data_IF_558495632188
#
_entry.id   IF_558495632188
#
_cell.length_a   1.000
_cell.length_b   1.000
_cell.length_c   1.000
_cell.angle_alpha   90.00
_cell.angle_beta   90.00
_cell.angle_gamma   90.00
#
_symmetry.space_group_name_H-M   'P 1'
#
loop_
_entity.id
_entity.type
_entity.pdbx_description
1 polymer ?
#
# COMPACT_ATOMS: atom_id res chain seq x y z
N UNK A 1 61.90 13.87 13.00
CA UNK A 1 61.77 15.26 14.24
C UNK A 1 60.60 15.29 14.18
N UNK A 2 60.06 14.58 15.59
CA UNK A 2 59.64 14.71 16.96
C UNK A 2 58.78 16.00 16.80
N UNK A 3 57.79 16.33 17.80
CA UNK A 3 57.27 15.47 19.27
C UNK A 3 56.12 15.98 19.74
N UNK A 4 55.67 15.16 20.23
CA UNK A 4 54.65 15.77 21.48
C UNK A 4 53.36 16.44 21.68
N UNK A 5 52.21 15.86 22.04
CA UNK A 5 52.13 15.62 23.46
C UNK A 5 51.17 17.08 24.05
N UNK A 6 50.42 17.17 24.69
CA UNK A 6 49.89 16.45 25.93
C UNK A 6 48.20 17.03 26.36
N UNK A 7 47.82 16.18 26.49
CA UNK A 7 46.65 15.91 27.89
C UNK A 7 46.36 17.12 28.78
N UNK A 8 45.05 16.60 29.27
CA UNK A 8 44.27 16.76 30.06
C UNK A 8 42.64 17.01 29.74
N UNK A 9 42.03 15.93 30.49
CA UNK A 9 41.35 15.56 31.37
C UNK A 9 40.62 16.62 31.97
N UNK A 10 39.29 16.43 32.24
CA UNK A 10 38.18 16.47 33.54
C UNK A 10 36.95 15.28 33.43
N UNK A 11 37.58 14.65 34.06
CA UNK A 11 36.00 13.56 35.03
C UNK A 11 34.42 14.62 35.19
N UNK A 12 33.59 14.17 35.37
CA UNK A 12 32.78 14.15 36.24
C UNK A 12 31.55 12.65 35.77
N UNK A 13 31.83 12.05 37.11
CA UNK A 13 30.94 10.72 37.43
C UNK A 13 29.58 11.34 37.35
N UNK A 14 28.52 10.57 36.45
CA UNK A 14 26.82 10.49 37.13
C UNK A 14 27.18 9.20 37.15
N UNK A 15 26.57 8.30 38.46
CA UNK A 15 26.35 6.70 38.62
C UNK A 15 25.14 6.80 38.53
N UNK A 16 24.22 6.20 37.61
CA UNK A 16 22.54 5.81 37.45
C UNK A 16 22.70 4.27 37.18
N UNK A 17 23.22 3.24 38.21
CA UNK A 17 22.68 1.76 38.34
C UNK A 17 21.34 1.40 37.37
N UNK A 18 21.11 0.66 36.67
CA UNK A 18 20.44 -0.02 35.79
C UNK A 18 20.28 -1.43 37.01
N UNK A 19 19.10 -1.79 37.17
CA UNK A 19 18.80 -2.92 37.99
C UNK A 19 18.55 -3.99 36.56
N UNK A 20 19.79 -5.18 37.38
CA UNK A 20 19.80 -6.53 36.80
C UNK A 20 19.24 -7.05 36.95
N UNK A 21 17.63 -7.36 36.72
CA UNK A 21 17.14 -8.84 36.29
C UNK A 21 17.70 -9.42 36.05
N UNK A 22 18.19 -10.84 37.14
CA UNK A 22 18.04 -11.81 37.29
C UNK A 22 16.82 -12.70 36.92
N UNK A 23 17.43 -13.29 35.84
CA UNK A 23 16.07 -14.40 35.76
C UNK A 23 16.74 -15.81 35.89
N UNK A 24 15.92 -16.35 36.95
CA UNK A 24 16.07 -17.40 37.45
C UNK A 24 15.53 -18.57 36.60
N UNK A 25 16.59 -19.54 36.03
CA UNK A 25 16.05 -20.64 34.85
C UNK A 25 15.40 -21.43 35.92
N UNK A 26 14.28 -21.27 35.10
CA UNK A 26 12.83 -22.18 36.20
C UNK A 26 13.00 -23.61 35.13
N UNK A 27 13.94 -24.71 35.78
CA UNK A 27 13.61 -26.11 34.80
C UNK A 27 12.54 -26.26 34.11
N UNK A 28 12.16 -26.65 32.84
CA UNK A 28 11.59 -27.11 32.15
C UNK A 28 10.72 -28.14 32.75
N UNK A 29 10.32 -28.70 33.78
CA UNK A 29 9.62 -30.07 34.21
C UNK A 29 8.70 -29.66 35.35
N UNK A 30 8.20 -28.45 35.17
CA UNK A 30 6.96 -28.42 36.12
C UNK A 30 5.67 -27.38 35.00
N UNK A 31 5.45 -27.55 33.67
CA UNK A 31 4.87 -26.99 32.92
C UNK A 31 3.73 -27.74 32.29
N UNK A 32 2.86 -28.27 33.46
CA UNK A 32 1.22 -28.97 33.40
C UNK A 32 1.19 -29.03 34.85
N UNK A 33 -0.35 -27.89 35.45
CA UNK A 33 -1.24 -27.98 34.66
C UNK A 33 -2.66 -26.97 34.15
N UNK A 34 -2.10 -26.00 33.66
CA UNK A 34 -2.85 -24.34 33.85
C UNK A 34 -3.57 -24.60 33.03
N UNK A 35 -3.73 -25.32 31.96
CA UNK A 35 -4.45 -25.53 30.73
C UNK A 35 -6.04 -26.07 31.28
N UNK A 36 -5.72 -27.33 32.14
CA UNK A 36 -7.07 -27.60 32.21
C UNK A 36 -7.81 -26.81 33.46
N UNK A 37 -7.26 -26.51 34.49
CA UNK A 37 -7.33 -25.42 35.53
C UNK A 37 -8.27 -24.50 34.90
N UNK A 38 -7.93 -23.76 33.76
CA UNK A 38 -8.36 -22.57 33.06
C UNK A 38 -9.83 -22.85 32.38
N UNK A 39 -9.41 -24.17 31.76
CA UNK A 39 -10.96 -24.47 31.19
C UNK A 39 -12.26 -24.99 32.43
N UNK A 40 -11.60 -25.33 33.27
CA UNK A 40 -12.63 -25.62 34.55
C UNK A 40 -13.14 -24.66 35.25
N UNK A 41 -12.14 -23.52 35.25
CA UNK A 41 -12.72 -22.27 35.97
C UNK A 41 -13.21 -21.71 34.52
N UNK A 42 -13.27 -21.35 33.73
CA UNK A 42 -13.96 -20.94 32.38
C UNK A 42 -15.53 -21.44 32.77
N UNK A 43 -15.65 -22.98 32.49
CA UNK A 43 -16.75 -24.29 32.37
C UNK A 43 -17.50 -23.60 33.93
N UNK A 44 -16.87 -24.00 35.24
CA UNK A 44 -17.29 -23.61 36.54
C UNK A 44 -18.09 -21.79 36.06
N UNK A 45 -17.09 -20.60 35.68
CA UNK A 45 -18.12 -19.23 35.62
C UNK A 45 -19.14 -19.13 34.87
N UNK A 46 -19.24 -20.38 33.70
CA UNK A 46 -20.45 -20.26 32.68
C UNK A 46 -21.30 -20.99 33.32
N UNK A 47 -21.47 -21.90 34.03
CA UNK A 47 -22.18 -22.89 34.99
C UNK A 47 -23.12 -22.29 35.56
N UNK A 48 -22.18 -20.91 36.86
CA UNK A 48 -22.86 -20.28 37.86
C UNK A 48 -23.48 -19.35 37.12
N UNK A 49 -23.17 -18.60 35.95
CA UNK A 49 -24.08 -17.57 35.26
C UNK A 49 -24.73 -18.11 34.88
N UNK A 50 -25.25 -19.03 34.13
CA UNK A 50 -26.31 -20.10 33.59
C UNK A 50 -27.60 -20.05 34.94
N UNK A 51 -26.65 -20.43 36.10
CA UNK A 51 -27.13 -20.77 37.35
C UNK A 51 -28.31 -19.62 38.00
N UNK A 52 -27.34 -18.75 37.57
CA UNK A 52 -28.34 -16.87 38.45
C UNK A 52 -28.94 -16.65 36.99
N UNK A 53 -28.90 -17.24 36.13
CA UNK A 53 -30.58 -16.38 35.55
C UNK A 53 -29.62 -15.32 34.23
N UNK A 54 -28.45 -15.06 34.62
CA UNK A 54 -27.67 -14.09 33.66
C UNK A 54 -27.33 -13.73 32.24
N UNK A 55 -26.97 -15.66 31.60
CA UNK A 55 -26.70 -15.26 30.50
C UNK A 55 -27.52 -16.63 29.98
N UNK A 56 -28.29 -17.12 29.05
CA UNK A 56 -28.35 -18.09 28.29
C UNK A 56 -27.77 -18.63 27.06
N UNK A 57 -26.62 -19.17 27.72
CA UNK A 57 -25.41 -19.48 26.70
C UNK A 57 -25.38 -20.73 25.69
N UNK A 58 -27.00 -21.27 26.32
CA UNK A 58 -27.40 -22.36 25.42
C UNK A 58 -27.88 -22.25 24.10
N UNK A 59 -28.55 -20.86 24.09
CA UNK A 59 -29.40 -20.58 23.02
C UNK A 59 -28.51 -19.83 21.67
N UNK A 60 -27.16 -19.28 22.16
CA UNK A 60 -26.47 -19.01 20.77
C UNK A 60 -25.08 -18.94 20.36
N UNK A 61 -25.22 -20.55 20.78
CA UNK A 61 -23.71 -21.05 19.79
C UNK A 61 -23.33 -21.82 18.97
N UNK A 62 -24.34 -20.94 17.64
CA UNK A 62 -24.24 -21.90 16.27
C UNK A 62 -22.94 -22.54 16.31
N UNK A 63 -23.21 -23.91 15.95
CA UNK A 63 -21.13 -24.19 15.86
C UNK A 63 -20.68 -23.46 14.63
N UNK A 64 -19.65 -22.71 14.82
CA UNK A 64 -19.13 -22.38 13.92
C UNK A 64 -19.25 -22.90 12.34
N UNK A 65 -20.09 -22.47 11.82
CA UNK A 65 -20.21 -22.85 10.01
C UNK A 65 -19.23 -22.76 9.65
N UNK A 66 -18.27 -23.79 9.25
CA UNK A 66 -17.57 -23.92 8.09
C UNK A 66 -17.89 -23.05 6.81
N UNK A 67 -17.10 -21.34 6.95
CA UNK A 67 -17.89 -21.21 5.51
C UNK A 67 -16.97 -20.88 4.58
N UNK A 68 -17.23 -21.19 3.15
CA UNK A 68 -15.92 -20.55 1.96
C UNK A 68 -15.07 -19.09 2.17
N UNK A 69 -14.17 -18.87 2.23
CA UNK A 69 -13.14 -18.45 1.84
C UNK A 69 -12.04 -18.01 1.54
N UNK A 70 -11.44 -17.01 0.95
CA UNK A 70 -10.63 -16.77 0.01
C UNK A 70 -9.35 -16.51 0.73
N UNK A 71 -7.94 -16.81 0.53
CA UNK A 71 -6.82 -16.57 1.05
C UNK A 71 -5.74 -16.31 0.66
N UNK A 72 -5.02 -15.05 0.69
CA UNK A 72 -4.12 -14.72 0.02
C UNK A 72 -2.53 -14.22 1.03
N UNK A 73 -1.48 -15.12 -0.05
CA UNK A 73 -0.48 -15.52 1.02
C UNK A 73 0.56 -15.29 0.11
N UNK A 74 1.68 -15.32 0.19
CA UNK A 74 2.98 -15.68 -0.46
C UNK A 74 3.42 -16.36 -1.76
N UNK A 75 2.26 -17.83 -1.56
CA UNK A 75 2.45 -18.70 -2.94
C UNK A 75 1.00 -18.42 -3.53
N UNK A 76 0.10 -17.15 -3.37
CA UNK A 76 -0.80 -17.62 -4.61
C UNK A 76 -2.16 -16.50 -3.83
N UNK A 77 -3.13 -16.61 -4.29
CA UNK A 77 -4.87 -16.55 -3.93
C UNK A 77 -5.28 -17.62 -3.92
N UNK A 78 -5.88 -18.40 -2.85
CA UNK A 78 -6.87 -19.27 -3.10
C UNK A 78 -8.50 -19.23 -2.31
N UNK A 79 -8.66 -20.09 -3.09
CA UNK A 79 -10.32 -20.28 -2.80
C UNK A 79 -10.68 -21.89 -2.09
N UNK A 80 -10.82 -21.58 -0.70
CA UNK A 80 -11.25 -22.29 0.22
C UNK A 80 -13.01 -23.19 0.21
N UNK A 81 -13.58 -23.72 -0.28
CA UNK A 81 -14.83 -24.05 -0.91
C UNK A 81 -15.15 -25.18 0.68
N UNK A 82 -16.19 -25.11 0.84
CA UNK A 82 -16.84 -26.23 1.93
C UNK A 82 -17.26 -27.20 0.76
N UNK A 83 -17.41 -28.84 1.29
CA UNK A 83 -17.64 -29.97 0.74
C UNK A 83 -18.96 -31.11 1.65
N UNK A 84 -19.80 -31.48 1.72
CA UNK A 84 -20.62 -32.06 2.88
C UNK A 84 -19.78 -34.17 2.48
N UNK A 85 -18.85 -34.45 3.15
CA UNK A 85 -18.41 -35.62 3.11
C UNK A 85 -19.37 -36.09 4.72
N UNK A 86 -20.21 -37.61 4.09
CA UNK A 86 -21.03 -38.33 5.35
C UNK A 86 -21.58 -37.31 6.24
N UNK A 87 -22.36 -36.51 5.78
CA UNK A 87 -23.11 -35.63 7.00
C UNK A 87 -22.81 -34.13 7.26
N UNK A 88 -21.74 -34.50 7.40
CA UNK A 88 -20.47 -33.20 8.06
C UNK A 88 -20.03 -32.18 6.79
N UNK A 89 -19.86 -31.04 7.11
CA UNK A 89 -19.68 -30.03 6.31
C UNK A 89 -18.09 -29.59 6.74
N UNK A 90 -17.19 -30.09 5.57
CA UNK A 90 -15.57 -30.03 5.93
C UNK A 90 -15.38 -29.22 5.09
N UNK A 91 -14.06 -28.22 4.96
CA UNK A 91 -13.30 -27.48 3.95
C UNK A 91 -13.00 -28.59 2.46
N UNK A 92 -13.21 -27.38 1.60
CA UNK A 92 -12.40 -28.31 0.15
C UNK A 92 -10.99 -28.33 0.33
N UNK A 93 -10.67 -29.06 -0.90
CA UNK A 93 -9.00 -28.62 -0.65
C UNK A 93 -8.50 -26.85 -1.37
N UNK A 94 -7.46 -25.96 -1.21
CA UNK A 94 -7.38 -25.15 -1.64
C UNK A 94 -7.49 -24.91 -3.22
N UNK A 95 -8.32 -24.45 -3.68
CA UNK A 95 -7.99 -24.03 -4.93
C UNK A 95 -7.24 -23.01 -5.27
N UNK A 96 -6.60 -22.91 -6.09
CA UNK A 96 -5.56 -21.54 -6.53
C UNK A 96 -5.68 -20.91 -7.68
N UNK A 97 -6.13 -19.84 -7.37
CA UNK A 97 -6.65 -18.99 -8.45
C UNK A 97 -5.58 -18.06 -9.18
N UNK A 98 -4.78 -17.38 -8.46
CA UNK A 98 -3.47 -16.52 -9.07
C UNK A 98 -2.44 -16.31 -8.09
N UNK A 99 -1.59 -15.96 -8.92
CA UNK A 99 -0.12 -15.12 -7.82
C UNK A 99 -0.27 -14.32 -6.86
N UNK A 100 0.44 -14.14 -5.53
CA UNK A 100 -0.01 -13.08 -4.35
C UNK A 100 -0.83 -11.71 -5.25
N UNK A 101 -1.98 -11.12 -4.50
CA UNK A 101 -2.45 -9.92 -5.34
C UNK A 101 -3.26 -9.75 -4.00
N UNK A 102 -2.69 -8.64 -3.23
CA UNK A 102 -3.41 -8.23 -2.15
C UNK A 102 -4.38 -6.71 -2.51
N UNK A 103 -5.62 -6.80 -1.96
CA UNK A 103 -6.37 -5.76 -2.56
C UNK A 103 -6.20 -4.72 -1.23
N UNK A 104 -5.70 -3.54 -1.88
CA UNK A 104 -5.21 -2.54 -0.60
C UNK A 104 -6.18 -1.35 -0.72
N UNK A 105 -7.04 -1.28 -1.21
CA UNK A 105 -8.38 -0.59 -1.41
C UNK A 105 -8.76 -0.67 -3.08
N UNK A 106 -9.77 0.70 -2.54
CA UNK A 106 -10.45 0.93 -3.78
C UNK A 106 -10.49 2.46 -4.49
N UNK A 107 -11.12 2.81 -5.14
CA UNK A 107 -10.21 4.21 -5.43
C UNK A 107 -11.35 5.05 -6.47
N UNK A 108 -12.06 6.04 -6.92
CA UNK A 108 -12.51 6.47 -7.85
C UNK A 108 -12.04 7.70 -9.18
N UNK A 109 -11.69 7.97 -9.97
CA UNK A 109 -10.95 9.03 -10.71
C UNK A 109 -12.20 10.18 -11.29
N UNK A 110 -12.07 11.17 -11.53
CA UNK A 110 -11.99 12.85 -11.57
C UNK A 110 -13.61 12.37 -12.41
N UNK A 111 -13.89 11.26 -13.13
CA UNK A 111 -15.19 10.75 -13.92
C UNK A 111 -16.03 9.73 -13.24
N UNK A 112 -15.67 9.96 -11.73
CA UNK A 112 -16.59 8.84 -11.36
C UNK A 112 -16.30 7.45 -11.28
N UNK A 113 -15.20 7.00 -11.95
CA UNK A 113 -15.46 5.78 -12.47
C UNK A 113 -14.60 4.78 -11.30
N UNK A 114 -15.08 3.23 -10.91
CA UNK A 114 -14.35 2.81 -9.59
C UNK A 114 -13.52 1.98 -9.96
N UNK A 115 -12.64 1.95 -8.99
CA UNK A 115 -11.49 1.04 -9.65
C UNK A 115 -11.18 0.48 -8.07
N UNK A 116 -10.42 -0.97 -8.11
CA UNK A 116 -9.93 -1.70 -7.10
C UNK A 116 -8.41 -1.81 -7.37
N UNK A 117 -8.32 -1.43 -6.13
CA UNK A 117 -6.45 -0.96 -6.13
C UNK A 117 -5.77 -2.50 -5.40
N UNK A 118 -4.91 -2.46 -6.10
CA UNK A 118 -4.29 -3.79 -5.60
C UNK A 118 -2.61 -3.79 -5.82
N UNK A 119 -1.90 -4.45 -5.13
CA UNK A 119 -0.32 -4.80 -4.82
C UNK A 119 -0.15 -6.16 -4.89
N UNK A 120 1.24 -6.17 -5.70
CA UNK A 120 1.64 -7.10 -6.14
C UNK A 120 2.85 -6.91 -6.38
N UNK A 121 3.66 -8.07 -6.33
CA UNK A 121 5.19 -8.17 -6.56
C UNK A 121 5.52 -8.87 -8.39
N UNK A 122 6.28 -7.80 -8.66
CA UNK A 122 6.54 -7.33 -9.87
C UNK A 122 7.55 -8.78 -10.05
N UNK A 123 7.48 -9.72 -10.95
CA UNK A 123 8.43 -11.34 -11.46
C UNK A 123 9.99 -11.09 -11.59
N UNK A 124 10.14 -10.00 -12.20
CA UNK A 124 11.55 -9.41 -12.75
C UNK A 124 12.09 -9.05 -11.95
N UNK A 125 11.42 -7.25 -11.36
CA UNK A 125 12.14 -6.56 -10.42
C UNK A 125 12.16 -7.23 -8.60
N UNK A 126 11.34 -7.83 -9.04
CA UNK A 126 11.05 -8.59 -7.61
C UNK A 126 9.93 -7.42 -6.31
N UNK A 127 10.30 -6.25 -7.31
CA UNK A 127 9.59 -4.74 -5.80
C UNK A 127 8.28 -5.37 -6.11
N UNK A 128 7.63 -4.70 -4.91
CA UNK A 128 6.46 -4.79 -4.75
C UNK A 128 5.62 -3.18 -5.77
N UNK A 129 4.20 -3.57 -6.67
CA UNK A 129 3.81 -2.74 -7.18
C UNK A 129 2.52 -2.53 -6.88
N UNK A 130 2.07 -1.45 -7.06
CA UNK A 130 0.18 -0.93 -6.68
C UNK A 130 -0.14 -0.86 -8.72
N UNK A 131 -1.31 -0.78 -8.34
CA UNK A 131 -1.58 -0.99 -9.62
C UNK A 131 -3.42 -0.66 -9.03
N UNK A 132 -3.84 0.00 -10.18
CA UNK A 132 -5.74 0.19 -10.38
C UNK A 132 -6.05 -0.71 -11.15
N UNK A 133 -6.99 -1.33 -10.97
CA UNK A 133 -8.35 -2.38 -11.92
C UNK A 133 -9.61 -1.33 -12.34
N UNK A 134 -9.48 -0.96 -13.37
CA UNK A 134 -11.24 -0.55 -13.07
C UNK A 134 -12.01 -1.35 -12.86
N UNK A 135 -13.01 -1.43 -12.03
CA UNK A 135 -14.11 -2.20 -11.41
C UNK A 135 -15.01 -3.13 -12.48
N UNK A 136 -15.38 -1.97 -13.27
CA UNK A 136 -15.85 -2.84 -14.58
C UNK A 136 -15.50 -3.61 -15.43
N UNK A 137 -13.92 -3.56 -15.22
CA UNK A 137 -13.56 -4.69 -16.20
C UNK A 137 -12.73 -6.00 -15.33
N UNK A 138 -13.40 -5.65 -14.12
CA UNK A 138 -13.04 -7.64 -13.30
C UNK A 138 -14.33 -8.57 -13.73
N UNK A 139 -13.52 -10.00 -13.57
CA UNK A 139 -14.12 -10.56 -14.42
C UNK A 139 -14.49 -10.79 -15.99
N UNK A 140 -14.07 -9.29 -16.65
CA UNK A 140 -14.09 -9.49 -18.08
C UNK A 140 -12.85 -10.25 -18.29
N UNK A 141 -12.69 -10.37 -20.03
CA UNK A 141 -11.25 -11.01 -20.35
C UNK A 141 -10.26 -9.95 -20.41
N UNK A 142 -10.73 -8.78 -20.49
CA UNK A 142 -9.55 -7.68 -20.89
C UNK A 142 -9.05 -7.56 -19.08
N UNK A 143 -9.58 -7.79 -18.23
CA UNK A 143 -9.62 -7.39 -16.45
C UNK A 143 -8.28 -8.49 -16.76
N UNK A 144 -8.72 -9.75 -17.09
CA UNK A 144 -7.26 -11.17 -16.84
C UNK A 144 -6.41 -10.81 -17.76
N UNK A 145 -6.85 -10.26 -18.94
CA UNK A 145 -5.10 -9.80 -19.97
C UNK A 145 -4.44 -8.66 -19.39
N UNK A 146 -5.02 -7.57 -18.11
CA UNK A 146 -4.39 -7.01 -17.48
C UNK A 146 -3.35 -7.11 -17.07
N UNK A 147 -4.36 -7.96 -15.82
CA UNK A 147 -3.44 -8.68 -14.88
C UNK A 147 -2.05 -9.22 -15.07
N UNK A 148 -2.46 -10.53 -16.31
CA UNK A 148 -1.77 -10.44 -16.95
C UNK A 148 -0.28 -10.25 -17.42
N UNK A 149 -0.40 -8.43 -17.86
CA UNK A 149 0.11 -7.77 -18.80
C UNK A 149 1.49 -7.02 -17.74
N UNK A 150 1.07 -7.35 -16.11
CA UNK A 150 1.44 -6.82 -15.29
C UNK A 150 2.29 -8.13 -14.63
N UNK A 151 2.77 -9.19 -15.34
CA UNK A 151 3.63 -10.39 -15.00
C UNK A 151 2.36 -11.57 -14.22
N UNK A 152 1.33 -11.09 -13.37
CA UNK A 152 0.41 -11.98 -12.82
C UNK A 152 -0.16 -13.43 -13.21
N UNK A 153 0.26 -14.20 -12.66
CA UNK A 153 -0.51 -15.14 -13.05
C UNK A 153 -1.49 -15.84 -12.77
N UNK A 154 -2.82 -15.90 -13.65
CA UNK A 154 -3.84 -16.06 -13.38
C UNK A 154 -4.52 -17.65 -13.93
N UNK A 155 -4.86 -18.05 -13.03
CA UNK A 155 -4.81 -20.03 -13.40
C UNK A 155 -5.99 -20.19 -14.42
N UNK A 156 -5.92 -21.13 -15.55
CA UNK A 156 -7.03 -21.10 -16.49
C UNK A 156 -8.10 -21.99 -15.72
N UNK A 157 -9.54 -21.68 -16.39
CA UNK A 157 -10.23 -22.49 -16.26
C UNK A 157 -11.78 -21.47 -15.55
N UNK A 158 -13.07 -21.95 -15.91
CA UNK A 158 -14.02 -21.10 -15.67
C UNK A 158 -14.42 -20.62 -14.23
N UNK A 159 -13.99 -22.03 -13.42
CA UNK A 159 -14.77 -21.56 -12.13
C UNK A 159 -13.39 -20.33 -11.13
N UNK A 160 -12.40 -21.13 -11.45
CA UNK A 160 -10.95 -20.27 -10.74
C UNK A 160 -11.38 -18.92 -11.53
N UNK A 161 -11.60 -18.20 -12.56
CA UNK A 161 -11.96 -17.50 -12.99
C UNK A 161 -13.30 -16.28 -12.39
N UNK A 162 -13.81 -17.03 -12.18
CA UNK A 162 -15.16 -16.33 -11.09
C UNK A 162 -14.78 -16.24 -10.05
N UNK A 163 -14.10 -17.52 -8.96
CA UNK A 163 -13.61 -17.39 -8.20
C UNK A 163 -12.64 -15.86 -7.95
N UNK A 164 -11.57 -15.78 -8.96
CA UNK A 164 -10.64 -14.69 -8.61
C UNK A 164 -11.70 -13.70 -8.97
N UNK A 165 -12.31 -13.36 -9.37
CA UNK A 165 -13.34 -11.94 -10.03
C UNK A 165 -13.68 -11.63 -8.72
N UNK A 166 -14.66 -12.52 -7.87
CA UNK A 166 -15.31 -12.68 -6.62
C UNK A 166 -14.02 -12.01 -5.53
N UNK A 167 -12.96 -12.50 -5.80
CA UNK A 167 -12.10 -12.16 -5.00
C UNK A 167 -11.70 -10.29 -4.94
N UNK A 168 -11.35 -10.13 -5.98
CA UNK A 168 -11.65 -8.77 -6.45
C UNK A 168 -12.32 -7.99 -6.06
N UNK A 169 -13.21 -8.45 -6.23
CA UNK A 169 -14.91 -7.50 -6.17
C UNK A 169 -14.83 -7.32 -4.50
N UNK A 170 -15.15 -8.11 -3.47
CA UNK A 170 -15.50 -8.29 -2.30
C UNK A 170 -14.25 -8.20 -1.14
N UNK A 171 -12.85 -8.79 -1.46
CA UNK A 171 -12.22 -8.78 -0.60
C UNK A 171 -11.21 -7.61 -0.25
N UNK A 172 -10.56 -7.49 0.92
CA UNK A 172 -9.13 -6.14 0.69
C UNK A 172 -9.79 -5.37 2.01
N UNK A 173 -8.78 -4.29 1.59
CA UNK A 173 -8.93 -3.34 2.61
C UNK A 173 -10.19 -2.17 1.89
N UNK A 174 -10.49 -1.60 2.69
CA UNK A 174 -11.87 -0.30 2.64
C UNK A 174 -11.32 1.20 1.84
N UNK A 175 -9.48 1.58 2.17
CA UNK A 175 -8.42 2.63 2.32
C UNK A 175 -9.36 3.02 0.65
N UNK A 176 -9.27 4.46 0.82
CA UNK A 176 -9.81 5.30 -0.22
C UNK A 176 -8.23 5.92 -1.16
N UNK A 177 -8.70 5.60 -2.48
CA UNK A 177 -7.43 6.26 -3.17
C UNK A 177 -8.16 7.18 -4.44
N UNK A 178 -7.18 8.29 -4.57
CA UNK A 178 -7.54 9.41 -5.28
C UNK A 178 -7.14 8.20 -7.10
N UNK A 179 -7.56 7.99 -8.22
CA UNK A 179 -6.71 7.39 -9.37
C UNK A 179 -7.09 9.09 -10.37
N UNK A 180 -5.80 9.06 -11.27
CA UNK A 180 -6.12 9.86 -12.10
C UNK A 180 -4.98 9.25 -13.12
N UNK A 181 -5.34 10.00 -14.38
CA UNK A 181 -4.72 9.88 -15.82
C UNK A 181 -3.88 11.06 -16.04
N UNK A 182 -4.14 12.07 -15.26
CA UNK A 182 -3.34 13.46 -15.66
C UNK A 182 -1.91 13.29 -14.43
N UNK A 183 -0.97 14.44 -14.74
CA UNK A 183 -0.18 14.97 -14.08
C UNK A 183 -0.44 16.21 -13.89
N UNK A 184 0.19 16.93 -12.33
CA UNK A 184 0.08 17.70 -11.83
C UNK A 184 -0.90 17.49 -10.49
N UNK A 185 -1.45 18.59 -9.84
CA UNK A 185 -2.18 18.13 -8.19
C UNK A 185 -3.08 17.57 -8.83
N UNK A 186 -2.91 16.49 -7.61
CA UNK A 186 -4.27 15.76 -7.09
C UNK A 186 -4.57 15.74 -5.62
N UNK A 187 -5.20 15.78 -4.83
CA UNK A 187 -5.31 15.17 -3.42
C UNK A 187 -4.12 15.72 -3.19
N UNK A 188 -3.41 16.88 -2.81
CA UNK A 188 -2.18 17.01 -2.24
C UNK A 188 -0.93 16.34 -2.72
N UNK A 189 -1.14 16.12 -3.68
CA UNK A 189 0.24 15.09 -4.49
C UNK A 189 0.69 16.04 -5.54
N UNK A 190 1.42 15.91 -6.33
CA UNK A 190 2.20 16.45 -7.01
C UNK A 190 2.60 15.15 -8.24
N UNK A 191 1.77 15.06 -9.60
CA UNK A 191 2.37 13.39 -10.34
C UNK A 191 3.27 14.50 -11.44
N UNK A 192 4.54 14.14 -11.72
CA UNK A 192 5.16 14.34 -12.65
C UNK A 192 4.41 13.64 -13.67
N UNK A 193 4.62 13.82 -15.04
CA UNK A 193 4.56 13.24 -16.54
C UNK A 193 5.35 12.23 -16.41
N UNK A 194 6.56 11.79 -15.53
CA UNK A 194 6.79 10.11 -15.54
C UNK A 194 5.73 9.29 -14.65
N UNK A 195 5.01 9.84 -14.53
CA UNK A 195 4.51 8.93 -13.37
C UNK A 195 4.79 9.27 -12.01
N UNK A 196 5.86 9.32 -12.04
CA UNK A 196 6.06 9.71 -10.38
C UNK A 196 5.66 10.55 -9.29
N UNK A 197 4.96 9.85 -8.28
CA UNK A 197 4.00 11.11 -7.26
C UNK A 197 4.80 11.29 -6.01
N UNK A 198 4.79 13.06 -6.33
CA UNK A 198 5.80 13.72 -5.01
C UNK A 198 4.38 14.42 -3.78
N UNK A 199 5.14 14.05 -2.50
CA UNK A 199 3.60 13.77 -2.00
C UNK A 199 4.48 14.94 -0.70
N UNK A 200 4.25 15.91 -0.39
CA UNK A 200 4.78 16.13 -0.06
C UNK A 200 4.56 16.51 1.73
N UNK A 201 2.92 16.10 2.25
CA UNK A 201 2.75 15.55 3.14
C UNK A 201 2.13 14.00 3.38
N UNK A 202 2.42 13.88 4.37
CA UNK A 202 2.07 11.98 4.74
C UNK A 202 0.37 11.85 5.42
N UNK A 203 -0.23 13.30 5.31
CA UNK A 203 -1.35 13.17 5.82
C UNK A 203 -2.59 13.53 4.45
N UNK A 204 -2.08 13.60 3.27
CA UNK A 204 -2.58 13.75 2.12
C UNK A 204 -3.27 12.50 1.54
N UNK A 205 -4.46 12.57 1.05
CA UNK A 205 -4.95 11.42 0.25
C UNK A 205 -4.18 10.72 -0.99
N UNK A 206 -3.99 9.44 -0.34
CA UNK A 206 -3.43 7.99 -1.51
C UNK A 206 -4.11 8.19 -2.68
N UNK A 207 -3.04 8.85 -4.01
CA UNK A 207 -2.77 8.66 -5.27
C UNK A 207 -2.53 7.70 -6.01
N UNK A 208 -3.06 7.86 -6.72
CA UNK A 208 -2.33 6.61 -7.95
C UNK A 208 -2.68 6.63 -9.32
N UNK A 209 -1.29 7.34 -10.07
CA UNK A 209 -1.62 7.41 -11.59
C UNK A 209 -1.67 6.61 -12.51
N UNK A 210 -2.92 6.51 -12.81
CA UNK A 210 -3.11 5.19 -14.40
C UNK A 210 -2.89 5.85 -15.62
N UNK A 211 -1.87 6.92 -15.81
CA UNK A 211 -2.21 7.76 -17.09
C UNK A 211 -0.65 7.23 -18.08
N UNK A 212 -0.51 7.34 -19.09
CA UNK A 212 0.61 6.72 -20.33
C UNK A 212 1.89 7.38 -19.30
N UNK A 213 2.38 6.37 -19.35
CA UNK A 213 4.12 6.74 -19.33
C UNK A 213 4.92 6.20 -20.27
N UNK A 214 4.41 6.65 -21.61
CA UNK A 214 5.78 5.78 -22.72
C UNK A 214 6.27 7.49 -22.99
N UNK A 215 5.90 8.55 -22.36
CA UNK A 215 7.08 9.90 -22.20
C UNK A 215 7.96 9.60 -21.08
N UNK A 216 7.95 9.02 -20.38
CA UNK A 216 8.56 8.99 -18.75
C UNK A 216 10.11 9.36 -19.34
N UNK A 217 10.51 8.81 -20.28
CA UNK A 217 11.85 9.25 -20.43
C UNK A 217 12.39 10.17 -20.61
N UNK A 218 11.34 10.96 -21.33
CA UNK A 218 11.43 12.72 -21.82
C UNK A 218 11.33 13.33 -20.48
N UNK A 219 11.03 12.81 -19.58
CA UNK A 219 11.29 14.14 -18.36
C UNK A 219 12.10 13.07 -16.75
N UNK A 220 13.16 12.44 -17.78
CA UNK A 220 13.84 12.32 -16.59
C UNK A 220 15.03 13.78 -16.16
N UNK A 221 15.58 13.62 -15.12
CA UNK A 221 16.55 14.86 -14.85
C UNK A 221 17.48 14.40 -15.29
N UNK A 222 18.60 15.67 -16.03
CA UNK A 222 19.75 15.62 -16.49
C UNK A 222 20.48 16.44 -16.15
N UNK A 223 21.79 16.36 -15.87
CA UNK A 223 22.83 17.04 -15.13
C UNK A 223 22.36 17.57 -13.70
N UNK A 224 23.37 18.69 -13.33
CA UNK A 224 23.32 19.38 -11.85
C UNK A 224 22.65 20.45 -11.87
N UNK A 225 22.06 20.98 -10.89
CA UNK A 225 21.98 22.75 -10.42
C UNK A 225 22.82 23.31 -10.78
N UNK A 226 23.78 23.10 -10.38
CA UNK A 226 25.27 24.20 -10.73
C UNK A 226 25.86 24.65 -12.64
N UNK A 227 25.19 22.71 -12.65
CA UNK A 227 25.11 22.94 -14.31
C UNK A 227 24.14 24.14 -15.00
N UNK A 228 22.76 24.19 -14.66
CA UNK A 228 21.64 24.51 -14.57
C UNK A 228 21.86 26.42 -14.47
N UNK A 229 22.78 26.24 -13.45
CA UNK A 229 22.64 27.78 -12.51
C UNK A 229 23.95 28.42 -13.89
N UNK A 230 25.19 27.64 -14.11
CA UNK A 230 26.18 28.13 -14.95
C UNK A 230 25.25 28.19 -16.30
N UNK A 231 24.74 27.01 -17.15
CA UNK A 231 24.48 27.20 -18.38
C UNK A 231 23.75 27.89 -19.08
N UNK A 232 22.41 28.02 -18.06
CA UNK A 232 21.30 28.62 -18.05
C UNK A 232 20.60 29.75 -17.60
N UNK A 233 20.32 29.86 -15.97
CA UNK A 233 19.74 30.78 -15.28
C UNK A 233 20.89 32.25 -14.91
N UNK A 234 22.15 31.90 -15.20
CA UNK A 234 23.05 33.12 -15.50
C UNK A 234 22.67 33.79 -16.54
N UNK A 235 22.61 33.50 -17.25
CA UNK A 235 22.34 34.15 -19.14
C UNK A 235 20.47 35.11 -18.82
N UNK A 236 19.93 34.60 -17.59
CA UNK A 236 18.53 35.78 -16.79
C UNK A 236 18.85 36.74 -16.37
N UNK A 237 20.04 37.16 -15.94
CA UNK A 237 20.88 38.22 -15.15
C UNK A 237 20.49 39.32 -16.65
N UNK A 238 19.79 40.24 -16.19
CA UNK A 238 19.69 41.63 -17.44
C UNK A 238 18.67 41.14 -18.63
N UNK A 239 18.18 39.75 -18.84
CA UNK A 239 17.64 39.77 -20.23
C UNK A 239 16.41 39.51 -19.11
N UNK A 240 15.62 40.71 -19.32
CA UNK A 240 13.67 40.59 -18.94
C UNK A 240 12.77 39.64 -19.32
N UNK A 241 13.35 39.02 -20.36
CA UNK A 241 12.74 38.10 -21.49
C UNK A 241 12.80 36.45 -21.07
N UNK A 242 13.91 36.45 -20.62
CA UNK A 242 14.52 34.87 -20.27
C UNK A 242 13.79 35.02 -18.75
N UNK A 243 14.22 35.70 -18.19
CA UNK A 243 13.47 36.16 -16.69
C UNK A 243 12.36 35.53 -16.59
N UNK A 244 11.00 36.28 -17.25
CA UNK A 244 9.51 35.78 -17.74
C UNK A 244 9.57 34.51 -18.04
N UNK A 245 10.34 34.08 -18.80
CA UNK A 245 10.48 32.58 -19.46
C UNK A 245 10.43 31.75 -18.29
N UNK A 246 11.26 32.19 -17.69
CA UNK A 246 12.05 31.01 -16.70
C UNK A 246 10.75 30.94 -15.63
N UNK A 247 10.79 32.18 -15.07
CA UNK A 247 9.61 32.62 -13.94
C UNK A 247 8.17 32.06 -14.43
N UNK A 248 7.39 31.95 -15.59
CA UNK A 248 6.49 31.51 -15.92
C UNK A 248 6.32 29.92 -15.98
N UNK A 249 7.71 28.68 -16.07
CA UNK A 249 7.93 27.83 -16.11
C UNK A 249 7.90 27.39 -14.48
N UNK A 250 8.35 28.18 -13.60
CA UNK A 250 8.31 28.13 -12.39
C UNK A 250 6.97 28.09 -11.38
N UNK A 251 6.13 29.23 -12.02
CA UNK A 251 4.87 29.53 -11.85
C UNK A 251 4.06 28.77 -11.78
N UNK A 252 3.56 27.69 -13.37
CA UNK A 252 2.68 26.77 -13.37
C UNK A 252 2.32 26.46 -12.79
N UNK A 253 3.62 25.43 -11.94
CA UNK A 253 2.86 24.40 -10.84
C UNK A 253 2.79 24.85 -9.32
N UNK A 254 2.41 26.32 -9.11
CA UNK A 254 2.11 26.65 -8.38
C UNK A 254 0.56 27.34 -8.43
N UNK A 255 0.23 27.27 -9.53
CA UNK A 255 -1.57 28.25 -9.86
C UNK A 255 -2.38 27.54 -8.79
N UNK A 256 -2.68 26.05 -9.24
CA UNK A 256 -3.74 25.82 -8.43
C UNK A 256 -3.72 25.66 -7.09
N UNK A 257 -2.53 25.68 -6.35
CA UNK A 257 -1.98 26.02 -4.68
C UNK A 257 -2.88 27.32 -4.45
N UNK A 258 -2.53 27.92 -5.37
CA UNK A 258 -3.00 29.66 -4.86
C UNK A 258 -4.71 30.29 -5.49
N UNK A 259 -4.93 28.48 -5.73
CA UNK A 259 -6.33 28.85 -6.98
C UNK A 259 -6.17 29.89 -8.51
N UNK A 260 -5.15 30.50 -8.31
CA UNK A 260 -5.19 31.48 -9.81
C UNK A 260 -5.41 30.60 -10.84
N UNK A 261 -6.25 31.57 -12.13
CA UNK A 261 -6.21 30.85 -13.26
C UNK A 261 -4.81 30.66 -13.86
N UNK A 262 -5.08 29.67 -14.53
CA UNK A 262 -3.89 29.39 -15.95
C UNK A 262 -4.35 30.44 -17.17
N UNK A 263 -2.95 30.26 -17.60
CA UNK A 263 -2.51 31.28 -18.79
C UNK A 263 -1.09 31.66 -19.48
N UNK A 264 -0.97 32.23 -20.40
CA UNK A 264 0.43 32.09 -21.08
C UNK A 264 0.86 33.37 -21.45
N UNK A 265 2.26 33.45 -21.90
CA UNK A 265 2.31 34.79 -22.60
C UNK A 265 3.08 34.13 -24.28
N UNK A 266 2.54 35.68 -25.21
CA UNK A 266 3.30 34.40 -26.32
C UNK A 266 4.42 36.08 -26.56
N UNK A 267 5.32 35.67 -26.91
CA UNK A 267 6.27 36.77 -27.17
C UNK A 267 6.62 36.71 -29.06
N UNK A 268 6.27 37.67 -29.24
CA UNK A 268 6.44 38.08 -30.78
C UNK A 268 7.22 39.42 -31.06
N UNK A 269 7.72 39.16 -32.08
CA UNK A 269 8.65 39.73 -33.01
C UNK A 269 8.73 39.94 -34.39
N UNK A 270 9.29 40.81 -35.12
CA UNK A 270 10.42 40.95 -36.33
C UNK A 270 11.59 39.65 -36.32
N UNK A 271 11.60 38.52 -37.37
CA UNK A 271 12.58 37.92 -37.49
C UNK A 271 13.72 38.02 -38.64
#
# INVERSE_FOLDING_TARGET
MNTNEIVSENASKSSGKRPVLMGSIVKASQVTPARETLADGINAAITEAESKGMIDIAAEVEPFAIQPRYVCNGKGVFYIGVKTVDGETVEAEPMRLADPIELVGSGTDAGGHYYRVIQYRDKLTRKSKTAAIPSADIGSVQGFQRLQSWGITVYSGRAKREQLADYLQTEGSKERYTITNKAGWHDGAYILPSGEIIQPDKQGGKVIYHGDKSQAAAYQPSGSLEEWQREIAQYAAGNSRLCLALGVAFAAPLLPLIKAESGGFHLYGDS
#
